data_IF_660160695511
#
_entry.id   IF_660160695511
#
_cell.length_a   1.000
_cell.length_b   1.000
_cell.length_c   1.000
_cell.angle_alpha   90.00
_cell.angle_beta   90.00
_cell.angle_gamma   90.00
#
_symmetry.space_group_name_H-M   'P 1'
#
loop_
_entity.id
_entity.type
_entity.pdbx_description
1 polymer ?
#
# COMPACT_ATOMS: atom_id res chain seq x y z
N UNK A 1 15.23 5.39 -22.80
CA UNK A 1 15.59 5.79 -21.52
C UNK A 1 15.54 4.30 -20.98
N UNK A 2 16.65 4.50 -19.47
CA UNK A 2 16.91 2.76 -18.51
C UNK A 2 15.63 2.92 -18.17
N UNK A 3 14.75 3.39 -17.49
CA UNK A 3 13.45 2.91 -16.65
C UNK A 3 12.21 2.59 -17.71
N UNK A 4 12.28 2.90 -18.74
CA UNK A 4 11.09 1.62 -19.79
C UNK A 4 11.39 -0.09 -20.12
N UNK A 5 13.27 0.45 -20.00
CA UNK A 5 13.44 -1.62 -19.54
C UNK A 5 13.13 -1.86 -18.27
N UNK A 6 13.27 -1.46 -17.42
CA UNK A 6 13.13 -1.67 -15.92
C UNK A 6 11.29 -2.42 -15.82
N UNK A 7 9.97 -1.08 -16.63
CA UNK A 7 9.10 -1.03 -16.59
C UNK A 7 8.29 -2.29 -17.18
N UNK A 8 9.25 -2.86 -18.23
CA UNK A 8 8.64 -3.58 -19.35
C UNK A 8 9.03 -5.46 -18.61
N UNK A 9 10.29 -5.37 -17.99
CA UNK A 9 10.86 -6.31 -17.14
C UNK A 9 9.61 -6.92 -15.41
N UNK A 10 9.59 -5.74 -15.07
CA UNK A 10 8.68 -5.56 -13.65
C UNK A 10 7.04 -5.65 -14.42
N UNK A 11 6.43 -5.39 -15.68
CA UNK A 11 5.52 -5.65 -16.07
C UNK A 11 5.31 -7.64 -16.98
N UNK A 12 6.49 -7.95 -17.00
CA UNK A 12 6.61 -9.49 -17.61
C UNK A 12 6.35 -10.48 -16.22
N UNK A 13 7.08 -9.83 -15.18
CA UNK A 13 7.06 -10.33 -13.95
C UNK A 13 5.65 -10.36 -13.46
N UNK A 14 4.86 -9.31 -13.01
CA UNK A 14 3.40 -9.42 -12.99
C UNK A 14 2.69 -10.25 -13.58
N UNK A 15 2.71 -10.25 -15.01
CA UNK A 15 1.95 -11.46 -16.19
C UNK A 15 2.08 -12.26 -16.14
N UNK A 16 3.45 -12.57 -15.70
CA UNK A 16 3.56 -14.28 -15.47
C UNK A 16 3.16 -14.79 -13.93
N UNK A 17 2.67 -13.79 -13.11
CA UNK A 17 2.01 -14.28 -12.32
C UNK A 17 0.77 -14.06 -11.68
N UNK A 18 0.00 -14.13 -12.26
CA UNK A 18 -1.76 -13.49 -12.03
C UNK A 18 -2.31 -14.05 -10.69
N UNK A 19 -1.98 -15.19 -10.55
CA UNK A 19 -2.82 -15.74 -9.56
C UNK A 19 -2.22 -15.57 -8.35
N UNK A 20 -1.69 -15.01 -7.86
CA UNK A 20 -1.28 -14.25 -6.05
C UNK A 20 -1.64 -12.79 -6.04
N UNK A 21 -3.21 -12.59 -5.78
CA UNK A 21 -3.05 -11.45 -5.48
C UNK A 21 -2.55 -10.32 -4.27
N UNK A 22 -1.85 -9.33 -4.46
CA UNK A 22 -1.22 -9.11 -3.23
C UNK A 22 -1.53 -7.32 -3.22
N UNK A 23 -1.30 -6.68 -1.78
CA UNK A 23 -1.17 -5.32 -1.76
C UNK A 23 -0.11 -4.45 -2.46
N UNK A 24 1.05 -5.27 -2.73
CA UNK A 24 2.18 -4.72 -3.14
C UNK A 24 1.98 -4.98 -4.79
N UNK A 25 1.65 -5.82 -5.57
CA UNK A 25 1.05 -5.96 -6.78
C UNK A 25 0.08 -5.27 -7.10
N UNK A 26 -1.20 -4.33 -6.33
CA UNK A 26 -1.60 -3.44 -6.80
C UNK A 26 -0.92 -1.91 -6.77
N UNK A 27 0.30 -1.96 -6.11
CA UNK A 27 1.05 -0.69 -5.71
C UNK A 27 2.00 -0.79 -7.02
N UNK A 28 2.84 -1.63 -7.24
CA UNK A 28 3.64 -2.45 -8.31
C UNK A 28 2.67 -1.52 -9.79
N UNK A 29 1.57 -2.11 -10.09
CA UNK A 29 0.90 -1.98 -11.11
C UNK A 29 0.43 -0.68 -11.39
N UNK A 30 0.31 0.64 -10.16
CA UNK A 30 -0.20 1.13 -10.40
C UNK A 30 0.77 2.31 -10.40
N UNK A 31 2.50 2.04 -9.79
CA UNK A 31 3.66 2.87 -10.79
C UNK A 31 4.21 2.17 -12.38
N UNK A 32 3.40 1.30 -12.70
CA UNK A 32 3.92 1.03 -14.20
C UNK A 32 2.40 1.71 -14.97
N UNK A 33 1.69 1.80 -14.22
CA UNK A 33 0.12 2.67 -14.38
C UNK A 33 0.53 4.07 -14.94
N UNK A 34 1.53 4.96 -13.86
CA UNK A 34 1.88 5.85 -14.24
C UNK A 34 3.10 6.34 -15.13
N UNK A 35 4.05 5.38 -15.49
CA UNK A 35 5.02 5.47 -16.36
C UNK A 35 4.55 5.06 -17.52
N UNK A 36 3.62 4.34 -17.86
CA UNK A 36 3.21 3.55 -19.44
C UNK A 36 1.68 4.91 -19.90
N UNK A 37 1.62 5.86 -18.36
CA UNK A 37 0.83 6.61 -19.19
C UNK A 37 1.43 7.64 -19.44
N UNK A 38 2.36 7.72 -19.03
CA UNK A 38 3.56 9.34 -19.08
C UNK A 38 4.39 9.33 -20.42
N UNK A 39 4.13 7.44 -20.86
CA UNK A 39 5.04 7.52 -22.52
C UNK A 39 3.90 7.06 -23.24
N UNK A 40 2.93 7.32 -23.17
CA UNK A 40 1.61 7.01 -24.27
C UNK A 40 1.26 5.57 -24.57
N UNK A 41 1.54 4.51 -23.64
CA UNK A 41 1.28 3.37 -23.65
C UNK A 41 0.35 3.01 -23.28
N UNK A 42 -1.03 3.68 -23.25
CA UNK A 42 -2.29 3.30 -22.57
C UNK A 42 -2.90 2.05 -22.39
N UNK A 43 -2.62 0.88 -23.52
CA UNK A 43 -3.00 -0.51 -23.81
C UNK A 43 -2.14 -1.31 -22.26
N UNK A 44 -1.14 -0.95 -22.01
CA UNK A 44 -0.87 -1.69 -20.89
C UNK A 44 -1.19 -0.72 -19.51
N UNK A 45 -1.26 0.71 -19.92
CA UNK A 45 -1.88 0.96 -18.79
C UNK A 45 -3.41 0.75 -17.84
N UNK A 46 -4.50 0.73 -18.99
CA UNK A 46 -5.51 0.00 -18.89
C UNK A 46 -5.70 -1.39 -18.51
N UNK A 47 -4.79 -2.16 -18.73
CA UNK A 47 -4.46 -3.71 -18.62
C UNK A 47 -4.42 -3.76 -17.15
N UNK A 48 -3.42 -2.91 -16.73
CA UNK A 48 -2.67 -2.83 -15.19
C UNK A 48 -3.72 -2.41 -14.13
N UNK A 49 -4.54 -1.21 -14.58
CA UNK A 49 -5.84 -0.57 -13.68
C UNK A 49 -6.58 -1.92 -13.79
N UNK A 50 -6.79 -2.32 -14.74
CA UNK A 50 -7.83 -3.40 -14.72
C UNK A 50 -7.38 -4.58 -13.57
N UNK A 51 -6.59 -5.01 -13.56
CA UNK A 51 -5.57 -5.69 -12.64
C UNK A 51 -5.46 -5.58 -11.39
N UNK A 52 -5.54 -4.12 -11.35
CA UNK A 52 -5.31 -3.62 -9.84
C UNK A 52 -6.25 -3.91 -9.47
N UNK A 53 -7.90 -2.95 -10.04
CA UNK A 53 -9.14 -3.63 -9.23
C UNK A 53 -9.47 -4.69 -9.40
N UNK A 54 -9.13 -5.31 -10.16
CA UNK A 54 -9.29 -7.22 -10.02
C UNK A 54 -8.66 -7.62 -8.32
N UNK A 55 -7.35 -7.41 -8.31
CA UNK A 55 -6.42 -7.73 -6.93
C UNK A 55 -7.45 -6.64 -5.75
N UNK A 56 -7.36 -5.92 -5.86
CA UNK A 56 -8.25 -5.09 -4.95
C UNK A 56 -9.61 -5.69 -4.58
N UNK A 57 -10.46 -6.20 -5.24
CA UNK A 57 -11.97 -6.67 -4.78
C UNK A 57 -11.66 -8.00 -4.51
N UNK A 58 -10.52 -9.14 -5.13
CA UNK A 58 -10.51 -10.11 -4.33
C UNK A 58 -9.47 -10.02 -2.74
N UNK A 59 -8.72 -9.07 -2.50
CA UNK A 59 -8.70 -8.99 -1.08
C UNK A 59 -9.19 -7.68 -0.17
N UNK A 60 -10.71 -7.74 -0.77
CA UNK A 60 -11.75 -6.56 -0.61
C UNK A 60 -11.40 -5.52 0.38
N UNK A 61 -10.81 -5.13 -0.58
CA UNK A 61 -10.05 -3.28 -0.11
C UNK A 61 -11.49 -2.42 -0.04
N UNK A 62 -12.34 -2.16 -0.59
CA UNK A 62 -13.30 -1.53 -0.46
C UNK A 62 -14.23 -1.54 0.68
N UNK A 63 -14.35 -2.85 1.45
CA UNK A 63 -15.02 -2.93 2.40
C UNK A 63 -14.41 -3.23 3.89
N UNK A 64 -12.34 -2.85 3.57
CA UNK A 64 -11.82 -2.78 4.64
C UNK A 64 -12.29 -2.13 6.52
N UNK A 65 -13.24 -1.04 6.12
CA UNK A 65 -12.88 -0.57 7.47
C UNK A 65 -14.58 -0.64 8.19
N UNK A 66 -15.57 -1.18 7.16
CA UNK A 66 -16.67 -1.36 7.37
C UNK A 66 -16.32 -2.16 8.77
N UNK A 67 -17.82 -2.21 9.57
CA UNK A 67 -17.72 -2.52 11.18
C UNK A 67 -17.59 -4.09 11.30
N UNK A 68 -17.89 -5.22 10.49
CA UNK A 68 -17.85 -6.44 10.51
C UNK A 68 -16.19 -6.89 10.52
N UNK A 69 -15.38 -5.71 10.11
CA UNK A 69 -13.81 -6.61 10.18
C UNK A 69 -13.26 -5.78 11.27
N UNK A 70 -12.41 -6.68 12.19
CA UNK A 70 -12.06 -6.39 13.50
C UNK A 70 -10.62 -5.34 13.45
N UNK A 71 -10.90 -4.82 14.48
CA UNK A 71 -9.96 -3.64 14.83
C UNK A 71 -8.22 -4.20 14.82
N UNK A 72 -7.72 -3.78 14.71
CA UNK A 72 -6.09 -3.45 14.91
C UNK A 72 -5.87 -3.78 16.27
N UNK A 73 -5.06 -4.81 16.60
CA UNK A 73 -4.82 -5.38 18.05
C UNK A 73 -3.48 -5.37 18.45
N UNK A 74 -2.26 -4.65 17.74
CA UNK A 74 -1.20 -4.00 17.73
C UNK A 74 -0.93 -2.96 16.46
N UNK A 75 0.64 -2.37 17.38
CA UNK A 75 1.16 -1.36 16.37
C UNK A 75 1.26 -2.00 14.72
N UNK A 76 1.87 -3.16 14.66
CA UNK A 76 1.94 -3.24 13.30
C UNK A 76 0.84 -3.42 12.40
N UNK A 77 -0.34 -3.96 13.13
CA UNK A 77 -1.19 -4.61 12.25
C UNK A 77 -1.81 -3.03 12.17
N UNK A 78 -2.23 -1.91 12.81
CA UNK A 78 -1.80 -0.96 12.26
C UNK A 78 -1.01 -0.25 10.97
N UNK A 79 -0.02 -0.52 11.39
CA UNK A 79 1.04 0.17 10.45
C UNK A 79 0.36 -0.70 9.06
N UNK A 80 0.36 -2.11 9.25
CA UNK A 80 -0.12 -3.13 7.80
C UNK A 80 -1.49 -2.29 7.22
N UNK A 81 -2.20 -2.28 8.36
CA UNK A 81 -3.83 -1.98 8.20
C UNK A 81 -3.88 -0.21 6.77
N UNK A 82 -2.65 0.52 7.31
CA UNK A 82 -2.78 1.74 7.23
C UNK A 82 -2.23 1.82 5.60
N UNK A 83 -1.20 1.36 5.86
CA UNK A 83 -0.20 0.81 4.29
C UNK A 83 -1.41 0.41 3.16
N UNK A 84 -2.29 -0.92 3.38
CA UNK A 84 -3.34 -1.21 2.85
C UNK A 84 -4.76 0.15 2.54
N UNK A 85 -4.61 0.69 3.42
CA UNK A 85 -5.68 1.82 3.46
C UNK A 85 -5.58 2.71 2.15
N UNK A 86 -4.03 3.29 2.17
CA UNK A 86 -3.29 4.29 1.33
C UNK A 86 -3.08 3.87 0.11
N UNK A 87 -2.94 2.90 -0.46
CA UNK A 87 -3.16 1.83 -1.43
C UNK A 87 -4.29 1.75 -2.26
N UNK A 88 -5.45 1.75 -1.56
CA UNK A 88 -6.69 1.42 -1.64
C UNK A 88 -6.67 2.77 -2.18
N UNK A 89 -6.77 3.97 -1.51
CA UNK A 89 -7.37 5.30 -1.92
C UNK A 89 -6.44 5.90 -3.37
N UNK A 90 -5.20 5.29 -3.23
CA UNK A 90 -4.12 5.80 -4.98
C UNK A 90 -4.52 4.98 -5.76
N UNK A 91 -5.37 3.83 -6.24
CA UNK A 91 -6.04 2.95 -6.62
C UNK A 91 -7.64 3.72 -7.10
N UNK A 92 -8.18 3.93 -6.01
CA UNK A 92 -9.69 4.99 -6.13
C UNK A 92 -9.17 6.11 -6.68
N UNK A 93 -8.18 6.75 -6.79
CA UNK A 93 -8.00 8.40 -7.53
C UNK A 93 -7.61 7.77 -8.68
N UNK A 94 -6.73 7.00 -9.09
CA UNK A 94 -6.54 6.54 -10.16
C UNK A 94 -7.58 6.21 -11.03
N UNK A 95 -8.18 5.79 -11.00
CA UNK A 95 -9.76 5.32 -11.51
C UNK A 95 -10.63 6.09 -11.97
N UNK A 96 -10.39 7.76 -11.07
CA UNK A 96 -10.80 8.65 -11.01
C UNK A 96 -10.39 9.42 -12.48
N UNK A 97 -9.33 9.69 -12.50
CA UNK A 97 -8.12 10.29 -13.02
C UNK A 97 -8.46 9.86 -14.37
N UNK A 98 -8.60 8.15 -14.59
CA UNK A 98 -8.94 7.62 -16.07
C UNK A 98 -9.96 7.82 -16.87
N UNK A 99 -11.12 8.11 -15.65
CA UNK A 99 -12.45 7.89 -15.79
C UNK A 99 -12.53 8.92 -16.57
N UNK A 100 -12.28 10.46 -15.86
CA UNK A 100 -12.03 12.07 -16.55
C UNK A 100 -11.52 11.93 -17.74
N UNK A 101 -10.45 11.42 -18.05
CA UNK A 101 -9.28 11.70 -19.17
C UNK A 101 -9.98 11.27 -20.16
N UNK A 102 -10.40 9.47 -20.09
CA UNK A 102 -10.91 8.78 -20.96
C UNK A 102 -11.75 8.34 -21.36
N UNK A 103 -12.77 8.99 -20.87
CA UNK A 103 -14.35 8.73 -20.96
C UNK A 103 -14.18 7.60 -20.02
N UNK A 104 -13.87 6.81 -19.77
CA UNK A 104 -14.16 5.23 -19.06
C UNK A 104 -15.08 5.28 -17.82
N UNK A 105 -15.92 4.27 -17.68
CA UNK A 105 -16.99 4.02 -17.08
C UNK A 105 -15.65 3.93 -15.64
N UNK A 106 -15.88 4.80 -14.56
CA UNK A 106 -15.32 4.54 -12.81
C UNK A 106 -15.88 2.88 -12.82
N UNK A 107 -15.05 2.03 -12.44
CA UNK A 107 -15.30 0.97 -11.95
C UNK A 107 -15.93 0.50 -10.61
N UNK A 108 -15.21 1.33 -9.71
CA UNK A 108 -15.35 1.54 -8.08
C UNK A 108 -16.65 2.52 -7.71
N UNK A 109 -17.88 1.68 -7.23
CA UNK A 109 -18.74 3.35 -6.92
C UNK A 109 -18.37 3.89 -5.94
N UNK A 110 -18.91 5.38 -5.50
CA UNK A 110 -18.43 5.63 -3.84
C UNK A 110 -19.13 5.54 -3.09
N UNK A 111 -20.52 4.88 -3.78
CA UNK A 111 -21.34 3.96 -2.64
C UNK A 111 -21.22 3.11 -2.11
N UNK A 112 -20.32 1.89 -2.14
CA UNK A 112 -19.75 0.45 -2.22
C UNK A 112 -18.60 0.49 -1.37
N UNK A 113 -18.22 1.81 -0.97
CA UNK A 113 -17.22 1.85 -0.35
C UNK A 113 -17.31 2.32 1.71
N UNK A 114 -16.80 1.09 2.19
CA UNK A 114 -16.47 1.50 3.35
C UNK A 114 -14.84 1.34 3.82
N UNK A 115 -14.28 2.60 3.54
CA UNK A 115 -12.90 2.85 3.74
C UNK A 115 -12.92 4.23 4.33
N UNK A 116 -12.31 4.19 5.36
CA UNK A 116 -11.30 5.73 6.02
C UNK A 116 -10.87 6.69 5.02
N UNK A 117 -10.73 7.82 5.64
CA UNK A 117 -9.44 7.96 5.06
C UNK A 117 -8.08 7.98 5.25
N UNK A 118 -7.18 7.67 4.77
CA UNK A 118 -5.72 7.79 5.14
C UNK A 118 -5.43 8.65 7.03
N UNK A 119 -5.19 8.18 7.87
CA UNK A 119 -4.42 9.01 8.96
C UNK A 119 -2.99 10.01 8.29
N UNK A 120 -2.88 11.17 9.29
CA UNK A 120 -1.76 11.86 8.78
C UNK A 120 -0.22 11.51 8.92
N UNK A 121 0.40 11.79 8.04
CA UNK A 121 1.43 11.42 7.61
C UNK A 121 2.91 11.23 8.32
N UNK A 122 2.63 12.41 9.47
CA UNK A 122 3.06 12.30 10.61
C UNK A 122 3.12 11.13 11.43
N UNK A 123 1.87 10.85 12.20
CA UNK A 123 1.54 9.74 12.94
C UNK A 123 2.18 8.46 11.87
N UNK A 124 2.05 8.25 10.50
CA UNK A 124 2.68 6.85 9.70
C UNK A 124 3.93 6.91 9.92
N UNK A 125 4.78 8.31 9.70
CA UNK A 125 6.56 8.07 9.55
C UNK A 125 6.89 7.46 10.93
N UNK A 126 6.76 8.38 12.13
CA UNK A 126 6.55 8.11 13.06
C UNK A 126 5.82 6.25 13.67
N UNK A 127 5.31 5.55 13.03
CA UNK A 127 4.85 4.68 13.71
C UNK A 127 3.97 5.12 14.74
N UNK A 128 2.97 6.07 14.73
CA UNK A 128 2.40 6.35 16.18
C UNK A 128 0.89 6.03 15.33
N UNK A 129 0.12 5.60 16.37
CA UNK A 129 -1.59 6.03 16.09
C UNK A 129 -2.18 6.88 16.03
N UNK A 130 -2.72 7.60 15.14
CA UNK A 130 -3.18 9.25 15.18
C UNK A 130 -4.48 8.98 16.08
N UNK A 131 -4.38 10.04 16.93
CA UNK A 131 -5.01 10.53 18.40
C UNK A 131 -6.43 10.67 18.07
N UNK A 132 -6.69 11.56 16.38
CA UNK A 132 -8.15 12.03 16.06
C UNK A 132 -8.96 10.62 15.67
N UNK A 133 -7.55 9.41 15.39
CA UNK A 133 -9.29 7.65 15.12
C UNK A 133 -9.57 7.48 16.51
N UNK A 134 -10.65 8.36 16.91
CA UNK A 134 -11.32 7.39 17.88
C UNK A 134 -11.68 6.59 18.87
N UNK A 135 -10.51 5.10 18.04
CA UNK A 135 -11.05 3.69 18.13
C UNK A 135 -9.75 3.01 18.30
N UNK A 136 -8.27 3.25 18.37
CA UNK A 136 -7.36 2.32 18.67
C UNK A 136 -7.16 2.59 20.17
N UNK A 137 -6.90 1.61 20.70
CA UNK A 137 -6.32 0.86 22.10
C UNK A 137 -5.26 0.38 21.49
N UNK A 138 -3.87 1.20 21.67
CA UNK A 138 -2.45 0.62 21.29
C UNK A 138 -2.58 -0.43 22.28
N UNK A 139 -2.21 -1.51 22.97
CA UNK A 139 -1.61 -2.23 24.08
C UNK A 139 -0.35 -1.91 23.68
N UNK A 140 0.60 -0.70 24.47
CA UNK A 140 2.01 -0.76 24.34
C UNK A 140 2.51 -1.96 24.56
N UNK A 141 2.99 -3.41 23.71
CA UNK A 141 3.88 -4.14 23.71
C UNK A 141 5.25 -3.65 24.49
N UNK A 142 5.94 -2.57 24.33
CA UNK A 142 6.79 -1.92 25.12
C UNK A 142 7.17 -2.42 26.09
N UNK A 143 6.06 -2.36 27.01
CA UNK A 143 5.99 -3.11 28.16
C UNK A 143 6.65 -4.39 28.67
N UNK A 144 6.59 -5.06 28.01
CA UNK A 144 7.39 -6.11 27.97
C UNK A 144 8.57 -7.34 27.24
N UNK A 145 9.10 -5.93 26.83
CA UNK A 145 10.54 -6.03 26.23
C UNK A 145 11.69 -5.57 27.12
N UNK A 146 12.19 -5.57 28.35
CA UNK A 146 13.80 -5.51 28.88
C UNK A 146 14.17 -4.56 28.28
N UNK A 147 14.47 -3.24 28.41
CA UNK A 147 15.18 -1.94 28.28
C UNK A 147 16.73 -2.26 28.13
N UNK A 148 16.71 -3.30 29.22
CA UNK A 148 18.77 -3.80 29.56
C UNK A 148 18.77 -4.23 28.25
N UNK A 149 18.49 -5.05 27.27
CA UNK A 149 19.07 -5.97 26.28
C UNK A 149 19.41 -5.20 24.56
N UNK A 150 18.51 -3.91 24.91
CA UNK A 150 19.12 -3.37 22.92
C UNK A 150 19.90 -2.43 22.87
N UNK A 151 20.61 -1.81 23.33
CA UNK A 151 22.04 -0.77 23.37
C UNK A 151 22.80 -1.88 22.94
N UNK A 152 23.54 -3.06 23.74
CA UNK A 152 24.38 -3.51 23.48
C UNK A 152 24.41 -4.56 22.05
N UNK A 153 23.41 -4.83 21.52
CA UNK A 153 23.60 -5.00 19.74
C UNK A 153 23.15 -4.39 19.44
N UNK A 154 23.21 -2.97 19.68
CA UNK A 154 22.87 -2.10 18.23
C UNK A 154 24.29 -1.37 18.20
N UNK A 155 25.23 -1.34 19.14
CA UNK A 155 26.50 -0.83 19.14
C UNK A 155 27.24 -2.01 18.06
N UNK A 156 27.47 -3.28 18.17
CA UNK A 156 27.53 -4.33 18.21
C UNK A 156 27.59 -4.37 15.88
N UNK A 157 26.15 -4.42 15.61
CA UNK A 157 26.28 -3.86 14.37
C UNK A 157 26.63 -2.81 13.42
N UNK A 158 26.82 -1.84 14.05
CA UNK A 158 27.25 -0.30 13.52
C UNK A 158 28.93 -0.86 13.79
N UNK A 159 29.86 -1.25 14.92
CA UNK A 159 30.48 -1.96 14.30
C UNK A 159 31.45 -3.14 13.16
N UNK A 160 30.69 -3.54 13.19
CA UNK A 160 30.96 -4.51 12.04
C UNK A 160 30.71 -4.07 10.93
N UNK A 161 29.63 -3.08 10.33
CA UNK A 161 29.55 -2.10 8.96
C UNK A 161 30.64 -1.22 8.98
N UNK A 162 31.40 -0.78 9.82
CA UNK A 162 32.66 0.51 9.70
C UNK A 162 33.85 -0.56 9.51
N UNK A 163 33.87 -1.81 10.11
CA UNK A 163 34.98 -2.60 9.56
C UNK A 163 35.31 -3.31 8.22
N UNK A 164 34.04 -3.22 7.14
CA UNK A 164 33.95 -3.54 5.79
C UNK A 164 34.47 -2.63 5.20
N UNK A 165 34.76 -1.21 5.61
CA UNK A 165 34.62 -0.08 4.39
C UNK A 165 36.59 -0.02 4.65
#
# INVERSE_FOLDING_TARGET
MCGSLYADTAFEILSNDLGNPSVDKILSCLFLVLHYDAISKFSRSFFLISLSNKYAYLLRMSVMDASKYKRSKSRQDWISFEYKRRVWWFLYIRNVIIGLNYGTIIKISSNDMAVNFPSNDYYFQNYNSDPSLKNYELTDCTKAINENKRDKRDEAYVLEIIIHI
#
